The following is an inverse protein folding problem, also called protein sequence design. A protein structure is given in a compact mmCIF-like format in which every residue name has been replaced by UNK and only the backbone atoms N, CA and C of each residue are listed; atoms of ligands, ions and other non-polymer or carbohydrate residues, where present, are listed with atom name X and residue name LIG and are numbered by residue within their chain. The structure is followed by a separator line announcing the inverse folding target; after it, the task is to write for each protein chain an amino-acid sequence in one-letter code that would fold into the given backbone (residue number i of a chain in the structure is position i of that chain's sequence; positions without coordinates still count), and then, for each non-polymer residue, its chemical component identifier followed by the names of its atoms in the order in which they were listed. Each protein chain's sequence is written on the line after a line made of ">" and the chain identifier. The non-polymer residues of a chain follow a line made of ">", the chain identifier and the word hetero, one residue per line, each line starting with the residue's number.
data_IF_843844354422
#
_entry.id   IF_843844354422
#
_cell.length_a   1.000
_cell.length_b   1.000
_cell.length_c   1.000
_cell.angle_alpha   90.00
_cell.angle_beta   90.00
_cell.angle_gamma   90.00
#
_symmetry.space_group_name_H-M   'P 1'
#
loop_
_entity.id
_entity.type
_entity.pdbx_description
1 polymer ?
#
# COMPACT_ATOMS: atom_id res chain seq x y z
N UNK A 1 -22.24 -4.46 22.56
CA UNK A 1 -22.20 -3.75 21.43
C UNK A 1 -22.14 -2.95 21.08
N UNK A 2 -23.27 -1.93 22.16
CA UNK A 2 -23.06 -0.09 21.96
C UNK A 2 -22.21 0.54 22.13
N UNK A 3 -21.86 -0.10 23.24
CA UNK A 3 -19.88 0.63 24.03
C UNK A 3 -18.77 0.33 22.44
N UNK A 4 -19.25 -0.44 21.92
CA UNK A 4 -17.79 -0.64 21.15
C UNK A 4 -18.57 -0.04 19.55
N UNK A 5 -19.68 0.31 19.21
CA UNK A 5 -20.73 1.51 18.30
C UNK A 5 -20.21 2.72 18.58
N UNK A 6 -19.96 3.20 20.11
CA UNK A 6 -19.86 4.52 20.48
C UNK A 6 -18.38 4.87 20.24
N UNK A 7 -17.81 3.88 20.45
CA UNK A 7 -15.71 4.02 20.29
C UNK A 7 -15.37 4.13 19.21
N UNK A 8 -16.37 3.45 18.15
CA UNK A 8 -16.30 4.01 16.61
C UNK A 8 -16.82 4.67 15.85
N UNK A 9 -17.45 5.60 16.92
CA UNK A 9 -18.61 6.60 16.40
C UNK A 9 -18.02 7.68 15.07
N UNK A 10 -16.38 8.22 15.10
CA UNK A 10 -16.31 9.19 14.63
C UNK A 10 -15.97 9.01 13.30
N UNK A 11 -16.08 7.27 12.47
CA UNK A 11 -16.50 7.26 11.25
C UNK A 11 -17.26 7.20 11.03
N UNK A 12 -18.46 7.67 11.72
CA UNK A 12 -20.23 7.84 11.03
C UNK A 12 -19.96 9.52 10.30
N UNK A 13 -19.13 10.20 11.37
CA UNK A 13 -19.47 11.80 11.10
C UNK A 13 -19.27 12.34 9.43
N UNK A 14 -19.24 13.27 9.26
CA UNK A 14 -19.45 13.87 8.07
C UNK A 14 -17.37 14.06 7.78
N UNK A 15 -17.67 13.85 6.22
CA UNK A 15 -16.46 13.77 5.48
C UNK A 15 -15.19 14.48 6.14
N UNK A 16 -15.65 15.87 6.21
CA UNK A 16 -15.16 16.91 6.63
C UNK A 16 -14.18 16.90 8.09
N UNK A 17 -14.96 15.99 9.17
CA UNK A 17 -14.60 15.45 10.44
C UNK A 17 -14.01 14.21 10.31
N UNK A 18 -14.36 13.23 9.42
CA UNK A 18 -13.95 11.99 9.66
C UNK A 18 -12.86 11.72 9.29
N UNK A 19 -12.15 12.27 8.27
CA UNK A 19 -10.57 12.67 7.33
C UNK A 19 -9.68 12.77 8.03
N UNK A 20 -10.25 14.35 8.97
CA UNK A 20 -9.29 14.53 10.40
C UNK A 20 -8.72 13.80 11.24
N UNK A 21 -9.88 12.69 11.81
CA UNK A 21 -9.91 12.37 12.84
C UNK A 21 -9.19 11.04 12.32
N UNK A 22 -9.01 10.61 10.90
CA UNK A 22 -8.44 9.35 10.35
C UNK A 22 -6.80 9.90 9.99
N UNK A 23 -6.46 11.23 9.99
CA UNK A 23 -5.27 11.25 10.15
C UNK A 23 -4.26 11.60 11.50
N UNK A 24 -5.42 11.91 12.28
CA UNK A 24 -4.51 12.35 13.85
C UNK A 24 -4.61 10.61 14.10
N UNK A 25 -5.63 10.00 14.16
CA UNK A 25 -4.97 8.49 14.03
C UNK A 25 -4.12 7.82 13.53
N UNK A 26 -3.57 8.00 12.24
CA UNK A 26 -2.12 7.28 11.58
C UNK A 26 -1.37 8.43 12.43
N UNK A 27 -1.01 9.43 12.59
CA UNK A 27 0.00 10.35 13.20
C UNK A 27 0.30 9.34 14.48
N UNK A 28 -0.95 9.29 14.85
CA UNK A 28 -0.30 8.25 16.64
C UNK A 28 0.37 6.96 16.03
N UNK A 29 -0.31 6.66 15.42
CA UNK A 29 0.42 4.90 14.84
C UNK A 29 1.39 5.25 14.04
N UNK A 30 1.94 5.79 13.49
CA UNK A 30 3.55 6.61 12.49
C UNK A 30 4.48 7.12 14.05
N UNK A 31 3.94 7.57 14.96
CA UNK A 31 4.84 8.33 16.00
C UNK A 31 5.29 6.71 16.77
N UNK A 32 4.16 6.11 17.28
CA UNK A 32 4.36 4.48 17.98
C UNK A 32 5.13 3.63 16.96
N UNK A 33 5.13 3.36 15.66
CA UNK A 33 6.00 2.67 14.65
C UNK A 33 7.29 3.17 14.52
N UNK A 34 7.55 4.59 14.64
CA UNK A 34 8.74 5.46 14.73
C UNK A 34 9.52 5.12 15.94
N UNK A 35 8.86 4.92 17.12
CA UNK A 35 9.37 4.27 18.66
C UNK A 35 9.49 2.69 18.53
N UNK A 36 8.52 2.14 18.02
CA UNK A 36 8.99 0.89 17.69
C UNK A 36 10.21 0.22 17.02
N UNK A 37 10.75 0.84 16.11
CA UNK A 37 11.82 0.92 14.61
C UNK A 37 13.01 1.42 16.01
N UNK A 38 13.07 2.66 16.75
CA UNK A 38 13.62 3.25 17.34
C UNK A 38 14.41 2.87 18.90
N UNK A 39 13.44 2.32 19.55
CA UNK A 39 13.49 1.32 20.55
C UNK A 39 13.81 0.21 20.77
N UNK A 40 12.76 -0.84 19.73
CA UNK A 40 13.19 -1.93 19.48
C UNK A 40 13.64 -2.37 18.40
N UNK A 41 14.38 -1.94 17.81
CA UNK A 41 15.22 -2.14 16.59
C UNK A 41 13.97 -3.10 15.32
N UNK A 42 12.38 -3.15 15.83
CA UNK A 42 12.24 -3.66 14.94
C UNK A 42 11.30 -3.19 13.67
N UNK A 43 10.90 -3.42 12.21
CA UNK A 43 10.25 -2.84 11.41
C UNK A 43 8.89 -2.89 11.50
N UNK A 44 8.10 -1.41 12.02
CA UNK A 44 7.27 -1.76 11.83
C UNK A 44 5.63 -2.33 10.94
N UNK A 45 4.73 -2.76 11.59
CA UNK A 45 3.77 -3.22 10.21
C UNK A 45 2.95 -2.12 9.36
N UNK A 46 2.85 -2.48 8.15
CA UNK A 46 2.34 -1.57 7.02
C UNK A 46 1.61 0.13 8.01
N UNK A 47 0.20 -0.69 8.38
CA UNK A 47 -0.55 0.62 8.92
C UNK A 47 0.61 1.70 10.10
N UNK A 48 1.46 1.55 10.63
CA UNK A 48 2.39 2.07 11.91
C UNK A 48 3.78 3.08 10.75
N UNK A 49 3.85 2.71 9.34
CA UNK A 49 4.99 3.02 8.95
C UNK A 49 4.32 4.05 7.98
N UNK A 50 4.99 5.68 8.24
CA UNK A 50 5.00 6.51 7.31
C UNK A 50 5.17 6.25 6.31
N UNK A 51 6.38 6.01 6.04
CA UNK A 51 6.45 5.77 4.49
C UNK A 51 5.46 4.79 3.68
N UNK A 52 4.38 4.54 4.33
CA UNK A 52 3.62 3.94 3.63
C UNK A 52 1.91 4.76 3.78
N UNK A 53 2.11 6.10 4.25
CA UNK A 53 0.57 7.08 4.43
C UNK A 53 -0.18 6.60 3.01
N UNK A 54 0.29 7.11 1.88
CA UNK A 54 -0.32 6.77 0.57
C UNK A 54 -1.35 5.27 0.60
N UNK A 55 -1.26 4.20 1.24
CA UNK A 55 -1.67 3.24 1.74
C UNK A 55 -3.01 3.26 2.62
N UNK A 56 -3.34 4.72 3.46
CA UNK A 56 -4.15 4.91 4.61
C UNK A 56 -5.46 5.13 3.43
N UNK A 57 -5.64 5.16 2.55
CA UNK A 57 -6.82 5.11 2.03
C UNK A 57 -7.96 3.90 2.00
N UNK A 58 -6.80 2.70 1.54
CA UNK A 58 -7.18 1.50 1.18
C UNK A 58 -7.18 0.75 2.65
N UNK A 59 -6.63 1.39 3.46
CA UNK A 59 -6.73 0.68 5.14
C UNK A 59 -7.70 1.03 5.72
N UNK A 60 -8.45 2.42 4.98
CA UNK A 60 -9.46 3.22 6.23
C UNK A 60 -10.98 2.14 5.08
N UNK A 61 -10.94 1.96 3.64
CA UNK A 61 -11.78 1.50 3.26
C UNK A 61 -11.86 -0.24 3.79
N UNK A 62 -10.74 -0.89 4.11
CA UNK A 62 -10.73 -2.36 4.60
C UNK A 62 -11.33 -2.43 6.64
N UNK A 63 -11.19 -1.23 6.84
CA UNK A 63 -11.25 -0.84 8.46
C UNK A 63 -13.14 -0.71 8.65
N UNK A 64 -13.46 -0.25 7.54
CA UNK A 64 -15.03 0.02 7.19
C UNK A 64 -15.76 -1.13 6.97
N UNK A 65 -15.46 -1.59 6.46
CA UNK A 65 -15.62 -2.87 5.33
C UNK A 65 -16.15 -3.89 6.72
N UNK A 66 -14.67 -4.32 6.91
CA UNK A 66 -14.51 -5.77 7.77
C UNK A 66 -15.24 -5.24 9.75
N UNK A 67 -14.87 -3.95 9.83
CA UNK A 67 -15.61 -3.65 11.19
C UNK A 67 -16.80 -2.85 11.53
N UNK A 68 -16.76 -1.88 11.09
CA UNK A 68 -17.82 -0.66 11.10
C UNK A 68 -18.93 -0.97 10.48
N UNK A 69 -18.80 -2.06 9.00
CA UNK A 69 -20.10 -1.85 8.31
C UNK A 69 -21.20 -2.67 9.10
N UNK A 70 -20.70 -4.13 9.70
CA UNK A 70 -21.24 -5.20 10.36
C UNK A 70 -22.40 -4.01 11.73
N UNK A 71 -20.95 -3.68 12.52
CA UNK A 71 -21.96 -3.21 13.91
C UNK A 71 -22.78 -2.65 13.27
N UNK A 72 -22.88 -1.57 12.64
CA UNK A 72 -24.09 -0.19 12.18
C UNK A 72 -24.95 -0.70 10.76
N UNK A 73 -24.71 -1.39 10.33
CA UNK A 73 -25.78 -2.38 9.84
C UNK A 73 -26.93 -3.48 10.94
N UNK A 74 -26.29 -3.95 11.73
CA UNK A 74 -26.93 -4.31 12.75
C UNK A 74 -27.81 -3.55 13.68
N UNK A 75 -27.33 -2.42 13.78
CA UNK A 75 -27.92 -1.16 14.55
C UNK A 75 -28.81 -0.75 14.30
N UNK A 76 -28.74 -0.35 12.93
CA UNK A 76 -29.82 0.27 11.77
C UNK A 76 -31.25 -0.81 11.70
N UNK A 77 -30.83 -2.02 11.82
CA UNK A 77 -31.60 -3.40 11.59
C UNK A 77 -32.60 -2.99 12.82
N UNK A 78 -31.69 -2.76 14.32
CA UNK A 78 -32.58 -3.40 15.68
C UNK A 78 -33.47 -1.72 15.84
N UNK A 79 -32.72 -0.90 15.17
CA UNK A 79 -33.66 0.65 15.46
C UNK A 79 -33.20 1.53 14.33
N UNK A 80 -34.18 2.04 13.75
CA UNK A 80 -34.22 2.52 12.39
C UNK A 80 -33.71 3.75 12.39
N UNK A 81 -33.72 4.75 13.34
CA UNK A 81 -33.16 5.63 14.11
C UNK A 81 -31.54 5.54 14.05
N UNK A 82 -30.95 4.75 14.06
CA UNK A 82 -29.48 4.56 13.68
C UNK A 82 -29.24 4.66 12.09
N UNK A 83 -30.29 4.45 11.13
CA UNK A 83 -29.71 4.51 9.83
C UNK A 83 -28.97 5.54 8.85
N UNK A 84 -29.40 7.02 9.99
CA UNK A 84 -28.53 7.88 9.37
C UNK A 84 -26.78 8.01 9.52
N UNK A 85 -26.66 6.62 10.63
CA UNK A 85 -24.88 6.72 10.70
C UNK A 85 -24.69 5.68 9.71
N UNK A 86 -25.50 5.19 9.47
CA UNK A 86 -25.23 3.29 8.10
C UNK A 86 -24.89 4.51 7.24
N UNK A 87 -25.61 5.38 6.82
CA UNK A 87 -25.18 6.03 5.71
C UNK A 87 -24.10 7.21 5.76
N UNK A 88 -24.40 7.61 6.66
CA UNK A 88 -22.38 8.39 6.95
C UNK A 88 -21.19 7.28 6.60
N UNK A 89 -21.50 6.58 7.22
CA UNK A 89 -20.18 5.10 6.59
C UNK A 89 -20.30 4.57 5.34
N UNK A 90 -21.54 4.43 4.98
CA UNK A 90 -21.83 4.59 3.30
C UNK A 90 -20.87 5.44 2.88
N UNK A 91 -21.33 6.76 2.59
CA UNK A 91 -21.04 7.80 2.15
C UNK A 91 -19.03 8.09 2.58
N UNK A 92 -18.53 7.99 4.24
CA UNK A 92 -17.15 7.94 3.93
C UNK A 92 -16.51 6.62 2.96
N UNK A 93 -16.97 5.34 3.05
CA UNK A 93 -16.61 4.14 2.16
C UNK A 93 -16.37 4.95 0.98
N UNK A 94 -17.13 5.52 0.09
CA UNK A 94 -17.15 6.01 -1.06
C UNK A 94 -15.71 6.54 -1.32
N UNK A 95 -16.00 7.36 -0.25
CA UNK A 95 -14.99 8.85 -0.49
C UNK A 95 -13.57 8.08 -0.50
N UNK A 96 -13.22 7.48 1.02
CA UNK A 96 -12.22 6.88 1.06
C UNK A 96 -11.78 5.45 -0.40
N UNK A 97 -12.36 5.22 -0.99
CA UNK A 97 -12.67 4.20 -1.80
C UNK A 97 -12.01 5.11 -3.62
N UNK A 98 -12.62 6.10 -3.38
CA UNK A 98 -12.23 7.09 -5.00
C UNK A 98 -10.68 7.53 -4.56
N UNK A 99 -10.23 8.24 -3.49
CA UNK A 99 -8.84 8.05 -2.82
C UNK A 99 -7.90 7.12 -3.34
N UNK A 100 -8.63 5.92 -2.55
CA UNK A 100 -7.92 4.35 -3.24
C UNK A 100 -7.84 4.59 -4.34
N UNK A 101 -8.50 4.42 -4.98
CA UNK A 101 -8.13 3.94 -6.57
C UNK A 101 -7.78 5.06 -7.24
N UNK A 102 -7.55 6.49 -7.01
CA UNK A 102 -7.00 7.06 -7.41
C UNK A 102 -5.30 6.98 -7.40
N UNK A 103 -4.72 6.44 -6.19
CA UNK A 103 -3.60 6.21 -5.74
C UNK A 103 -3.09 4.53 -6.37
N UNK A 104 -3.83 3.46 -6.51
CA UNK A 104 -4.07 2.58 -7.13
C UNK A 104 -3.73 3.11 -8.51
N UNK A 105 -4.23 3.61 -9.53
CA UNK A 105 -4.61 3.99 -10.75
C UNK A 105 -2.87 4.79 -11.30
N UNK A 106 -2.52 6.07 -10.18
CA UNK A 106 -1.08 6.75 -10.19
C UNK A 106 0.41 5.28 -9.75
N UNK A 107 -0.05 4.83 -9.08
CA UNK A 107 0.90 3.54 -8.92
C UNK A 107 1.02 2.82 -10.08
N UNK A 108 -0.05 2.24 -10.47
CA UNK A 108 0.03 1.48 -11.97
C UNK A 108 0.97 1.77 -13.07
N UNK A 109 0.31 3.16 -13.28
CA UNK A 109 1.09 4.64 -14.14
C UNK A 109 2.90 4.42 -14.08
N UNK A 110 2.75 4.89 -13.03
CA UNK A 110 4.45 4.39 -12.30
C UNK A 110 5.28 3.17 -12.50
N UNK A 111 4.49 2.05 -12.12
CA UNK A 111 4.97 0.57 -12.69
C UNK A 111 5.19 0.39 -14.54
N UNK A 112 4.48 1.17 -15.20
CA UNK A 112 4.32 1.29 -16.48
C UNK A 112 5.14 1.70 -17.34
N UNK A 113 5.61 2.75 -16.61
CA UNK A 113 7.02 3.97 -16.79
C UNK A 113 7.80 3.40 -16.60
N UNK A 114 8.44 2.70 -15.36
CA UNK A 114 9.60 1.91 -14.58
C UNK A 114 9.91 1.03 -15.64
N UNK A 115 8.85 0.20 -16.40
CA UNK A 115 9.04 -1.46 -17.07
C UNK A 115 9.47 -0.66 -18.43
N UNK A 116 8.52 0.25 -18.85
CA UNK A 116 8.88 0.58 -20.21
C UNK A 116 10.74 1.36 -20.11
N UNK A 117 11.18 1.95 -19.10
CA UNK A 117 12.29 2.73 -18.46
C UNK A 117 13.62 1.47 -19.15
N UNK A 118 13.31 0.94 -17.67
CA UNK A 118 14.07 -0.70 -17.83
C UNK A 118 14.57 -1.51 -19.18
N UNK A 119 13.58 -1.39 -19.77
CA UNK A 119 13.25 -2.14 -20.81
C UNK A 119 14.23 -1.35 -22.15
N UNK A 120 14.18 0.52 -22.12
CA UNK A 120 14.87 0.87 -23.10
C UNK A 120 16.09 0.50 -22.45
N UNK A 121 16.43 0.89 -21.05
CA UNK A 121 17.98 0.62 -20.44
C UNK A 121 18.58 -0.60 -20.85
N UNK A 122 17.72 -2.03 -20.93
CA UNK A 122 18.15 -3.29 -21.58
C UNK A 122 19.25 -2.96 -22.51
N UNK A 123 17.63 -2.62 -23.72
CA UNK A 123 17.90 -2.70 -25.34
C UNK A 123 19.15 -1.77 -25.15
N UNK A 124 19.35 -0.92 -24.73
CA UNK A 124 20.41 0.25 -24.81
C UNK A 124 21.76 -0.54 -24.74
N UNK A 125 22.19 -1.79 -23.77
CA UNK A 125 23.01 -2.22 -22.85
C UNK A 125 23.49 -3.29 -23.93
N UNK A 126 22.38 -3.89 -25.08
CA UNK A 126 22.92 -5.17 -25.87
C UNK A 126 23.20 -4.43 -27.71
N UNK A 127 23.84 -3.58 -27.36
CA UNK A 127 24.85 -3.60 -28.91
C UNK A 127 26.11 -3.19 -29.17
N UNK A 128 27.01 -5.03 -28.34
CA UNK A 128 28.16 -4.60 -28.61
C UNK A 128 28.32 -5.17 -30.30
N UNK A 129 28.83 -4.91 -31.21
CA UNK A 129 29.16 -5.73 -32.70
C UNK A 129 30.00 -6.79 -32.18
N UNK A 130 29.67 -7.96 -32.19
CA UNK A 130 31.02 -8.98 -32.58
C UNK A 130 31.64 -8.79 -33.54
N UNK A 131 32.85 -8.03 -33.89
CA UNK A 131 33.38 -8.27 -35.10
C UNK A 131 34.37 -8.74 -35.31
N UNK A 132 33.87 -10.62 -35.41
CA UNK A 132 35.43 -11.13 -35.68
C UNK A 132 35.98 -10.76 -37.29
N UNK A 133 37.13 -11.40 -37.26
CA UNK A 133 38.16 -12.04 -38.47
C UNK A 133 39.06 -12.91 -37.91
N UNK A 134 39.13 -14.51 -37.91
CA UNK A 134 39.88 -15.22 -37.60
C UNK A 134 40.67 -14.88 -39.49
N UNK A 135 41.80 -15.09 -39.37
CA UNK A 135 42.41 -16.96 -39.79
C UNK A 135 43.54 -17.53 -39.20
N UNK A 136 43.96 -18.66 -39.04
CA UNK A 136 44.25 -19.57 -39.08
C UNK A 136 45.69 -19.69 -38.15
N UNK A 137 45.93 -21.05 -37.59
CA UNK A 137 47.32 -21.61 -37.14
C UNK A 137 47.01 -22.72 -35.68
N UNK A 138 46.94 -23.88 -36.28
CA UNK A 138 46.74 -24.83 -35.29
C UNK A 138 48.08 -25.15 -35.43
N UNK A 139 49.07 -26.56 -34.82
CA UNK A 139 48.59 -26.74 -33.20
C UNK A 139 49.64 -26.72 -32.46
N UNK A 140 49.92 -27.56 -31.16
CA UNK A 140 50.69 -28.32 -30.55
C UNK A 140 51.76 -28.22 -29.48
N UNK A 141 51.27 -28.57 -28.04
CA UNK A 141 52.53 -29.04 -27.25
C UNK A 141 51.62 -29.80 -25.99
N UNK A 142 52.29 -30.91 -25.37
CA UNK A 142 51.74 -31.98 -24.00
C UNK A 142 52.54 -31.34 -22.65
N UNK A 143 51.78 -31.45 -21.69
CA UNK A 143 52.64 -31.88 -20.27
C UNK A 143 52.28 -30.69 -19.25
N UNK A 144 51.48 -31.35 -18.27
CA UNK A 144 51.75 -32.42 -17.32
C UNK A 144 50.96 -32.66 -16.11
N UNK A 145 51.27 -33.77 -15.38
CA UNK A 145 50.24 -34.27 -14.76
C UNK A 145 49.87 -33.93 -13.21
N UNK A 146 48.26 -34.11 -12.89
CA UNK A 146 48.17 -34.46 -11.33
C UNK A 146 48.80 -34.53 -10.40
N UNK A 147 48.53 -34.03 -9.22
CA UNK A 147 47.57 -34.71 -8.22
C UNK A 147 46.93 -33.77 -7.37
#
# INVERSE_FOLDING_TARGET
>A
MMMTACDLSAITKPWEVQSKVALLVAAEFWEQGDLERTVLQQSPIPMMDRNKADELPKLQVGFIDFVCTFVYKEFSRFHEEITPMLDGITNNRKEWKALADEYEAKMKALEEEKQKQQEAQQAASGNQPTGNPNPGGAPASKSCCIQ
#
